data_IF_404918974225
#
_entry.id   IF_404918974225
#
_cell.length_a   1.000
_cell.length_b   1.000
_cell.length_c   1.000
_cell.angle_alpha   90.00
_cell.angle_beta   90.00
_cell.angle_gamma   90.00
#
_symmetry.space_group_name_H-M   'P 1'
#
loop_
_entity.id
_entity.type
_entity.pdbx_description
1 polymer ?
#
# COMPACT_ATOMS: atom_id res chain seq x y z
N UNK A 1 37.58 -40.12 -6.36
CA UNK A 1 36.56 -38.85 -6.30
C UNK A 1 36.00 -38.22 -5.76
N UNK A 2 36.59 -36.67 -6.08
CA UNK A 2 36.80 -35.46 -5.05
C UNK A 2 35.24 -35.19 -5.41
N UNK A 3 34.36 -34.76 -4.10
CA UNK A 3 33.14 -33.92 -4.63
C UNK A 3 33.33 -33.16 -4.50
N UNK A 4 33.28 -31.97 -5.23
CA UNK A 4 33.47 -30.84 -5.69
C UNK A 4 32.41 -29.80 -4.50
N UNK A 5 32.47 -28.68 -3.66
CA UNK A 5 32.17 -27.83 -2.87
C UNK A 5 31.35 -27.63 -3.90
N UNK A 6 29.75 -27.04 -3.87
CA UNK A 6 29.04 -26.68 -4.48
C UNK A 6 29.19 -24.73 -4.30
N UNK A 7 28.99 -24.41 -5.33
CA UNK A 7 29.21 -22.83 -5.56
C UNK A 7 28.22 -22.23 -4.67
N UNK A 8 29.10 -20.50 -4.67
CA UNK A 8 27.89 -19.83 -3.85
C UNK A 8 26.78 -19.58 -4.82
N UNK A 9 26.99 -19.57 -6.05
CA UNK A 9 25.41 -19.24 -6.76
C UNK A 9 24.55 -20.70 -6.29
N UNK A 10 25.25 -21.62 -6.38
CA UNK A 10 24.29 -23.17 -5.85
C UNK A 10 23.91 -23.23 -4.49
N UNK A 11 24.61 -23.02 -3.29
CA UNK A 11 23.82 -22.58 -2.16
C UNK A 11 23.09 -21.80 -2.01
N UNK A 12 23.18 -20.58 -3.09
CA UNK A 12 22.09 -18.98 -2.67
C UNK A 12 20.77 -19.67 -3.46
N UNK A 13 20.46 -20.47 -4.34
CA UNK A 13 19.56 -21.53 -5.10
C UNK A 13 19.05 -22.16 -4.43
N UNK A 14 19.73 -23.17 -3.62
CA UNK A 14 19.47 -23.86 -2.32
C UNK A 14 18.29 -23.16 -0.88
N UNK A 15 19.17 -22.10 -0.58
CA UNK A 15 18.61 -21.34 -0.16
C UNK A 15 16.87 -20.39 -0.22
N UNK A 16 17.16 -20.22 -1.37
CA UNK A 16 15.80 -19.81 -2.04
C UNK A 16 14.77 -20.80 -2.31
N UNK A 17 15.37 -22.08 -2.69
CA UNK A 17 14.40 -22.57 -2.61
C UNK A 17 13.59 -23.35 -1.53
N UNK A 18 14.46 -23.12 -0.54
CA UNK A 18 13.76 -23.82 1.11
C UNK A 18 13.19 -22.75 1.73
N UNK A 19 12.93 -21.24 0.69
CA UNK A 19 12.20 -20.43 1.58
C UNK A 19 11.20 -20.41 2.00
N UNK A 20 10.44 -19.89 2.80
CA UNK A 20 8.73 -19.94 3.06
C UNK A 20 7.91 -19.14 2.74
N UNK A 21 7.24 -18.86 1.81
CA UNK A 21 6.43 -18.20 1.58
C UNK A 21 5.33 -17.78 2.22
N UNK A 22 5.36 -16.64 2.94
CA UNK A 22 4.27 -15.94 3.60
C UNK A 22 3.51 -14.73 2.92
N UNK A 23 2.44 -15.21 2.57
CA UNK A 23 1.33 -14.14 2.02
C UNK A 23 0.88 -13.19 2.94
N UNK A 24 0.88 -11.86 2.25
CA UNK A 24 -0.44 -10.68 2.81
C UNK A 24 -1.43 -10.39 1.71
N UNK A 25 -2.35 -9.74 1.88
CA UNK A 25 -3.15 -9.74 1.33
C UNK A 25 -3.35 -8.00 0.74
N UNK A 26 -3.60 -7.98 0.06
CA UNK A 26 -3.66 -6.23 -0.58
C UNK A 26 -5.41 -5.98 -0.43
N UNK A 27 -5.79 -5.46 0.11
CA UNK A 27 -6.93 -5.01 0.33
C UNK A 27 -7.16 -3.94 -0.74
N UNK A 28 -7.30 -4.03 -1.78
CA UNK A 28 -7.56 -2.94 -2.61
C UNK A 28 -7.93 -3.80 -3.75
N UNK A 29 -8.66 -3.28 -4.78
CA UNK A 29 -9.15 -3.67 -6.83
C UNK A 29 -8.40 -2.65 -7.39
N UNK A 30 -7.46 -2.09 -6.97
CA UNK A 30 -7.07 -1.05 -7.52
C UNK A 30 -5.98 -1.24 -8.60
N UNK A 31 -5.86 -1.58 -9.90
CA UNK A 31 -4.93 -1.99 -10.71
C UNK A 31 -3.67 -1.24 -10.67
N UNK A 32 -3.42 -0.04 -10.38
CA UNK A 32 -2.49 0.89 -10.58
C UNK A 32 -1.81 0.60 -8.53
N UNK A 33 -2.73 0.61 -7.92
CA UNK A 33 -2.22 0.21 -6.37
C UNK A 33 -1.44 -1.20 -6.38
N UNK A 34 -2.18 -2.37 -7.09
CA UNK A 34 -1.80 -3.38 -7.06
C UNK A 34 -0.05 -3.62 -8.08
N UNK A 35 -0.01 -2.87 -8.71
CA UNK A 35 1.14 -2.48 -9.11
C UNK A 35 2.19 -1.50 -8.44
N UNK A 36 1.86 -0.65 -7.73
CA UNK A 36 2.73 0.01 -6.92
C UNK A 36 3.28 -1.04 -6.09
N UNK A 37 2.26 -1.79 -4.76
CA UNK A 37 2.61 -2.34 -4.16
C UNK A 37 3.54 -3.45 -4.31
N UNK A 38 2.96 -4.47 -5.61
CA UNK A 38 3.78 -5.20 -6.06
C UNK A 38 5.44 -5.23 -6.38
N UNK A 39 5.25 -3.55 -6.54
CA UNK A 39 6.85 -3.17 -6.49
C UNK A 39 7.53 -3.60 -5.73
N UNK A 40 7.09 -2.60 -4.43
CA UNK A 40 7.81 -2.49 -3.13
C UNK A 40 7.80 -3.78 -2.65
N UNK A 41 6.63 -4.74 -2.57
CA UNK A 41 6.98 -5.62 -2.13
C UNK A 41 7.91 -7.22 -2.20
N UNK A 42 7.98 -6.69 -4.01
CA UNK A 42 9.16 -7.37 -4.28
C UNK A 42 11.08 -6.64 -4.30
N UNK A 43 10.76 -5.69 -3.44
CA UNK A 43 12.06 -5.40 -3.31
C UNK A 43 12.38 -5.43 -1.76
N UNK A 44 11.73 -5.86 -0.63
CA UNK A 44 11.87 -6.43 0.63
C UNK A 44 13.15 -7.63 0.82
N UNK A 45 13.41 -7.24 1.11
CA UNK A 45 14.96 -8.51 1.55
C UNK A 45 13.74 -9.34 1.95
N UNK A 46 14.48 -11.05 2.15
CA UNK A 46 14.24 -11.72 2.63
C UNK A 46 14.79 -11.99 4.45
N UNK A 47 13.63 -11.95 5.12
CA UNK A 47 14.14 -12.46 6.30
C UNK A 47 14.25 -13.75 7.03
N UNK A 48 15.32 -13.79 7.22
CA UNK A 48 15.96 -15.02 7.72
C UNK A 48 15.55 -16.32 6.64
N UNK A 49 14.45 -17.61 6.50
CA UNK A 49 14.06 -18.53 6.25
C UNK A 49 12.88 -17.75 5.45
N UNK A 50 12.04 -16.77 5.57
CA UNK A 50 10.75 -16.24 5.38
C UNK A 50 11.22 -15.32 3.98
N UNK A 51 10.01 -15.30 2.88
CA UNK A 51 9.89 -14.09 2.02
C UNK A 51 8.09 -13.92 2.14
N UNK A 52 8.15 -12.27 1.93
CA UNK A 52 6.35 -11.76 2.27
C UNK A 52 5.96 -11.76 0.59
N UNK A 53 5.16 -12.35 0.60
CA UNK A 53 4.83 -12.02 -0.81
C UNK A 53 3.32 -11.73 -0.87
N UNK A 54 3.31 -10.80 -1.30
CA UNK A 54 2.14 -9.67 -1.82
C UNK A 54 1.20 -10.71 -2.68
N UNK A 55 -0.44 -10.76 -2.47
CA UNK A 55 -1.19 -11.61 -3.43
C UNK A 55 -2.52 -9.85 -3.05
N UNK A 56 -3.18 -10.19 -4.38
CA UNK A 56 -4.47 -9.29 -4.52
C UNK A 56 -5.46 -9.81 -4.28
N UNK A 57 -6.65 -9.90 -4.10
CA UNK A 57 -8.35 -10.43 -4.34
C UNK A 57 -8.69 -11.56 -5.43
N UNK A 58 -8.05 -10.87 -6.21
CA UNK A 58 -7.82 -11.78 -7.56
C UNK A 58 -7.28 -13.11 -8.04
N UNK A 59 -5.94 -13.68 -6.88
CA UNK A 59 -5.82 -14.72 -6.43
C UNK A 59 -5.88 -15.90 -5.38
N UNK A 60 -7.37 -14.91 -5.09
CA UNK A 60 -8.12 -15.57 -4.19
C UNK A 60 -9.17 -16.24 -4.44
N UNK A 61 -9.89 -17.18 -4.18
CA UNK A 61 -11.75 -17.84 -4.97
C UNK A 61 -12.51 -17.62 -3.87
N UNK A 62 -12.10 -16.22 -3.24
CA UNK A 62 -13.58 -15.49 -2.45
C UNK A 62 -13.93 -14.33 -2.49
N UNK A 63 -15.56 -14.15 -2.50
CA UNK A 63 -15.67 -12.80 -2.20
C UNK A 63 -15.33 -11.73 -1.03
N UNK A 64 -15.10 -10.58 -1.82
CA UNK A 64 -14.37 -9.45 -0.82
C UNK A 64 -15.83 -8.95 -0.69
N UNK A 65 -15.90 -8.18 0.71
CA UNK A 65 -17.39 -7.01 1.25
C UNK A 65 -16.72 -6.01 0.11
N UNK A 66 -17.25 -5.40 0.14
CA UNK A 66 -17.66 -4.07 -0.38
C UNK A 66 -17.30 -3.30 1.04
N UNK A 67 -16.54 -2.12 1.26
CA UNK A 67 -16.34 -1.40 2.38
C UNK A 67 -16.27 0.20 2.14
N UNK A 68 -17.35 0.15 2.65
CA UNK A 68 -18.18 1.66 2.90
C UNK A 68 -16.38 2.44 3.65
N UNK A 69 -16.16 3.80 2.75
CA UNK A 69 -14.82 4.50 3.87
C UNK A 69 -15.63 5.40 4.59
N UNK A 70 -16.13 5.05 5.30
CA UNK A 70 -17.02 6.31 6.36
C UNK A 70 -16.14 6.58 7.40
N UNK A 71 -14.78 6.61 7.77
CA UNK A 71 -13.40 7.22 8.36
C UNK A 71 -13.61 8.37 8.51
N UNK A 72 -12.96 9.09 9.50
CA UNK A 72 -13.09 10.62 9.48
C UNK A 72 -11.57 11.28 9.23
N UNK A 73 -10.35 9.65 8.41
CA UNK A 73 -9.00 9.57 8.57
C UNK A 73 -8.64 9.03 7.71
N UNK A 74 -7.79 9.21 6.40
CA UNK A 74 -6.93 7.99 6.19
C UNK A 74 -6.38 6.21 7.13
N UNK A 75 -6.13 6.54 8.16
CA UNK A 75 -5.95 5.24 8.84
C UNK A 75 -7.46 4.56 9.22
N UNK A 76 -8.44 5.42 9.53
CA UNK A 76 -9.51 4.66 9.58
C UNK A 76 -10.42 3.73 8.47
N UNK A 77 -10.02 4.65 7.21
CA UNK A 77 -10.48 4.06 6.11
C UNK A 77 -9.46 3.12 5.87
N UNK A 78 -8.09 2.96 5.94
CA UNK A 78 -7.36 1.65 5.76
C UNK A 78 -7.49 0.74 6.06
N UNK A 79 -8.07 1.23 7.67
CA UNK A 79 -8.09 0.14 8.72
C UNK A 79 -9.33 -0.39 8.57
N UNK A 80 -10.50 -0.11 8.16
CA UNK A 80 -11.97 -0.11 7.63
C UNK A 80 -11.90 -1.43 6.13
N UNK A 81 -11.02 -1.18 5.97
CA UNK A 81 -10.26 -2.20 4.42
C UNK A 81 -9.81 -3.14 5.19
N UNK A 82 -8.47 -2.47 5.45
CA UNK A 82 -7.62 -4.09 6.08
C UNK A 82 -8.06 -5.29 6.90
N UNK A 83 -8.97 -4.33 8.15
CA UNK A 83 -9.46 -5.55 8.60
C UNK A 83 -11.13 -6.40 8.32
N UNK A 84 -11.32 -5.93 7.14
CA UNK A 84 -12.70 -6.56 6.71
C UNK A 84 -12.12 -7.40 5.71
N UNK A 85 -11.10 -6.98 5.13
CA UNK A 85 -10.05 -8.14 3.59
C UNK A 85 -9.96 -9.34 4.77
N UNK A 86 -9.35 -8.62 5.96
CA UNK A 86 -8.04 -9.86 6.85
C UNK A 86 -9.19 -11.01 7.67
N UNK A 87 -10.39 -10.92 7.92
CA UNK A 87 -11.37 -11.81 8.57
C UNK A 87 -12.23 -12.40 7.18
N UNK A 88 -11.95 -11.53 5.68
CA UNK A 88 -12.79 -12.34 5.07
C UNK A 88 -11.73 -13.70 4.26
N UNK A 89 -10.40 -13.59 4.11
CA UNK A 89 -9.43 -14.10 3.58
C UNK A 89 -8.79 -15.09 4.88
N UNK A 90 -9.11 -14.68 5.62
CA UNK A 90 -8.78 -15.45 7.44
C UNK A 90 -7.10 -15.51 6.93
N UNK A 91 -6.27 -14.39 6.83
CA UNK A 91 -5.05 -14.15 6.55
C UNK A 91 -5.11 -12.10 6.92
N UNK A 92 -3.32 -12.10 7.26
CA UNK A 92 -3.59 -10.57 7.18
C UNK A 92 -3.69 -10.35 5.91
N UNK A 93 -3.92 -8.69 6.07
CA UNK A 93 -4.02 -7.77 4.70
C UNK A 93 -3.66 -6.38 5.46
N UNK A 94 -2.92 -5.70 3.84
CA UNK A 94 -2.63 -4.57 4.01
C UNK A 94 -3.04 -3.53 2.95
N UNK A 95 -3.82 -2.42 3.43
CA UNK A 95 -5.00 -1.70 2.99
C UNK A 95 -3.69 -0.11 2.85
N UNK A 96 -4.32 0.22 2.02
CA UNK A 96 -3.76 1.92 1.89
C UNK A 96 -5.12 2.53 1.84
N UNK A 97 -5.17 3.74 2.51
CA UNK A 97 -5.92 4.99 1.93
C UNK A 97 -5.08 6.20 2.15
N UNK A 98 -5.76 6.96 0.78
CA UNK A 98 -4.69 7.91 0.42
C UNK A 98 -5.29 9.25 -0.13
N UNK A 99 -5.25 10.63 -0.41
CA UNK A 99 -5.48 11.94 -1.05
C UNK A 99 -3.98 12.74 -1.50
N UNK A 100 -4.90 13.72 -1.87
CA UNK A 100 -4.46 14.65 -2.62
C UNK A 100 -4.73 15.73 -1.43
N UNK A 101 -4.03 16.66 -0.55
CA UNK A 101 -4.33 17.88 0.25
C UNK A 101 -3.99 18.92 -0.55
N UNK A 102 -4.64 20.31 -0.35
CA UNK A 102 -4.40 21.28 -0.68
C UNK A 102 -4.32 22.42 0.26
N UNK A 103 -3.26 23.01 0.19
CA UNK A 103 -3.04 23.99 1.29
C UNK A 103 -4.15 25.11 1.47
N UNK A 104 -4.28 25.82 -0.23
CA UNK A 104 -5.20 27.18 -0.32
C UNK A 104 -6.60 26.09 -0.14
N UNK A 105 -6.94 25.13 0.38
CA UNK A 105 -8.14 25.20 0.02
C UNK A 105 -8.56 24.30 1.29
N UNK A 106 -7.93 24.54 2.35
CA UNK A 106 -7.53 23.72 4.00
C UNK A 106 -7.85 22.82 3.71
N UNK A 107 -7.04 21.68 3.27
CA UNK A 107 -6.74 20.24 2.89
C UNK A 107 -7.61 19.28 2.04
N UNK A 108 -8.90 20.12 1.77
CA UNK A 108 -9.47 19.41 0.48
C UNK A 108 -8.78 19.19 -1.05
N UNK A 109 -9.11 18.08 -1.37
CA UNK A 109 -10.38 17.14 -0.94
C UNK A 109 -9.81 15.97 0.01
N UNK A 110 -8.76 15.96 0.39
CA UNK A 110 -7.83 14.77 1.16
C UNK A 110 -8.79 13.61 1.05
N UNK A 111 -9.16 12.99 2.56
CA UNK A 111 -9.83 11.70 2.28
C UNK A 111 -10.80 11.37 1.23
N UNK A 112 -11.70 12.71 0.75
CA UNK A 112 -12.74 12.33 -0.41
C UNK A 112 -11.84 12.77 -1.75
N UNK A 113 -10.45 12.56 -2.13
CA UNK A 113 -10.01 12.29 -2.78
C UNK A 113 -10.29 11.50 -4.48
N UNK A 114 -10.88 10.44 -4.39
CA UNK A 114 -11.46 9.52 -5.10
C UNK A 114 -12.77 9.81 -5.36
N UNK A 115 -13.13 10.28 -4.93
CA UNK A 115 -14.77 10.95 -4.26
C UNK A 115 -14.82 12.75 -4.71
N UNK A 116 -13.91 13.05 -5.04
CA UNK A 116 -13.59 14.46 -5.20
C UNK A 116 -15.24 15.00 -6.03
N UNK A 117 -14.86 14.45 -7.27
CA UNK A 117 -16.17 14.12 -8.29
C UNK A 117 -16.54 13.21 -9.01
N UNK A 118 -17.67 12.87 -9.38
CA UNK A 118 -18.16 11.57 -10.28
C UNK A 118 -16.91 11.53 -12.20
N UNK A 119 -17.06 10.16 -12.13
CA UNK A 119 -16.66 10.28 -13.23
C UNK A 119 -14.84 9.68 -13.33
N UNK A 120 -14.00 10.00 -14.51
CA UNK A 120 -12.87 9.43 -14.35
C UNK A 120 -11.93 10.18 -13.42
N UNK A 121 -9.95 10.13 -13.41
CA UNK A 121 -8.98 10.87 -13.09
C UNK A 121 -8.84 12.08 -13.47
N UNK A 122 -9.37 12.21 -15.16
CA UNK A 122 -9.54 13.30 -15.24
C UNK A 122 -10.85 14.41 -15.08
N UNK A 123 -11.40 13.74 -14.63
CA UNK A 123 -12.72 14.88 -14.36
C UNK A 123 -12.04 15.07 -13.15
N UNK A 124 -12.13 14.10 -11.88
CA UNK A 124 -11.17 14.86 -10.69
C UNK A 124 -9.96 16.00 -10.95
N UNK A 125 -9.53 15.68 -11.96
CA UNK A 125 -7.97 16.53 -12.17
C UNK A 125 -8.76 17.83 -12.46
N UNK A 126 -9.94 17.93 -13.54
CA UNK A 126 -10.55 19.34 -13.99
C UNK A 126 -11.19 19.87 -12.60
N UNK A 127 -11.82 19.05 -11.73
CA UNK A 127 -12.68 20.00 -10.97
C UNK A 127 -11.67 20.16 -9.71
N UNK A 128 -10.28 19.74 -9.23
CA UNK A 128 -9.27 20.20 -8.31
C UNK A 128 -8.87 21.73 -9.16
N UNK A 129 -8.54 21.58 -10.45
CA UNK A 129 -7.85 22.85 -10.96
C UNK A 129 -8.86 23.97 -11.37
N UNK A 130 -10.47 23.49 -11.87
CA UNK A 130 -11.55 24.63 -11.47
C UNK A 130 -11.49 25.55 -10.16
N UNK A 131 -11.75 24.35 -8.95
CA UNK A 131 -11.74 25.24 -7.65
C UNK A 131 -10.32 26.16 -7.54
N UNK A 132 -9.16 25.44 -8.28
CA UNK A 132 -7.43 26.67 -7.49
C UNK A 132 -7.64 27.72 -8.85
N UNK A 133 -8.60 28.28 -9.23
CA UNK A 133 -8.84 28.84 -10.68
C UNK A 133 -8.60 30.56 -9.87
N UNK A 134 -7.45 31.13 -9.91
CA UNK A 134 -7.44 32.72 -9.51
C UNK A 134 -6.27 32.34 -8.36
N UNK A 135 -6.25 31.20 -7.79
CA UNK A 135 -5.83 31.09 -6.32
C UNK A 135 -3.96 30.90 -6.52
N UNK A 136 -2.93 31.92 -5.89
CA UNK A 136 -1.85 31.82 -6.17
C UNK A 136 -1.16 30.55 -5.30
N UNK A 137 -1.55 30.17 -4.47
CA UNK A 137 -0.56 29.72 -3.71
C UNK A 137 -1.21 28.18 -4.06
N UNK A 138 -0.17 27.09 -5.11
CA UNK A 138 -0.47 25.72 -5.01
C UNK A 138 -0.07 25.12 -3.97
N UNK A 139 0.26 25.23 -3.37
CA UNK A 139 0.85 24.19 -1.92
C UNK A 139 0.07 22.72 -1.99
N UNK A 140 0.72 21.79 -2.14
CA UNK A 140 -0.16 20.58 -1.99
C UNK A 140 0.72 19.59 -1.45
N UNK A 141 -0.10 18.26 -0.68
CA UNK A 141 1.02 17.56 -0.48
C UNK A 141 0.14 16.39 -0.59
N UNK A 142 0.29 15.06 -1.11
CA UNK A 142 -0.12 13.78 -1.29
C UNK A 142 0.30 12.76 0.26
N UNK A 143 -0.93 12.56 0.66
CA UNK A 143 -0.97 11.76 1.70
C UNK A 143 -1.29 10.22 1.60
N UNK A 144 -0.82 9.15 2.91
CA UNK A 144 -1.27 8.02 2.48
C UNK A 144 -1.17 7.69 3.54
N UNK A 145 -1.76 6.70 4.29
CA UNK A 145 -2.08 5.62 5.51
C UNK A 145 -1.88 4.53 4.80
N UNK A 146 -0.82 3.42 5.41
CA UNK A 146 -1.18 2.04 4.98
C UNK A 146 -1.39 1.37 6.86
N UNK A 147 -2.51 0.37 6.61
CA UNK A 147 -2.96 -0.48 7.68
C UNK A 147 -2.72 -1.71 7.49
N UNK A 148 -1.66 -2.55 8.28
CA UNK A 148 -1.92 -4.05 8.52
C UNK A 148 -2.72 -4.58 9.26
N UNK A 149 -3.53 -5.03 9.30
CA UNK A 149 -4.84 -5.46 9.60
C UNK A 149 -4.51 -7.64 10.09
N UNK A 150 -5.04 -8.45 11.18
CA UNK A 150 -4.36 -9.25 11.08
C UNK A 150 -6.66 -10.15 11.34
N UNK A 151 -6.54 -11.53 11.39
CA UNK A 151 -7.93 -12.17 10.83
C UNK A 151 -9.22 -11.99 12.19
N UNK A 152 -8.13 -12.26 13.27
CA UNK A 152 -8.69 -11.86 14.85
C UNK A 152 -8.59 -10.60 15.41
N UNK A 153 -8.06 -10.32 15.07
CA UNK A 153 -7.83 -8.35 15.72
C UNK A 153 -6.38 -8.48 16.68
N UNK A 154 -5.69 -9.72 16.81
CA UNK A 154 -4.63 -9.86 17.74
C UNK A 154 -4.13 -9.19 17.75
N UNK A 155 -3.27 -7.98 18.73
CA UNK A 155 -2.26 -7.26 18.04
C UNK A 155 -1.02 -7.59 18.08
N UNK A 156 -0.26 -8.09 17.56
CA UNK A 156 1.24 -8.84 17.51
C UNK A 156 2.26 -8.18 18.59
N UNK A 157 2.25 -6.74 18.89
CA UNK A 157 3.12 -6.01 19.76
C UNK A 157 3.19 -6.26 21.09
N UNK A 158 2.23 -6.78 22.01
CA UNK A 158 1.89 -6.89 23.17
C UNK A 158 1.61 -6.01 23.52
N UNK A 159 1.51 -4.63 23.16
CA UNK A 159 1.03 -3.24 23.62
C UNK A 159 -0.62 -3.16 23.49
N UNK A 160 -1.23 -2.97 24.66
CA UNK A 160 -2.65 -3.21 24.77
C UNK A 160 -3.38 -3.10 24.35
N UNK A 161 -3.55 -1.75 23.11
CA UNK A 161 -4.40 -1.47 22.26
C UNK A 161 -4.82 -0.85 20.75
N UNK A 162 -4.30 -1.58 20.14
CA UNK A 162 -4.27 -1.60 18.58
C UNK A 162 -4.20 -2.94 18.12
N UNK A 163 -5.17 -3.21 17.08
CA UNK A 163 -5.43 -5.19 16.76
C UNK A 163 -4.62 -4.75 15.42
N UNK A 164 -3.97 -3.75 14.71
CA UNK A 164 -3.39 -3.37 13.73
C UNK A 164 -2.07 -2.36 13.69
N UNK A 165 -1.36 -2.19 12.77
CA UNK A 165 -0.41 -1.83 12.54
C UNK A 165 -0.53 -0.66 11.08
N UNK A 166 -0.16 0.74 11.51
CA UNK A 166 -0.39 1.71 10.83
C UNK A 166 1.16 2.66 10.50
N UNK A 167 1.10 3.26 9.00
CA UNK A 167 2.23 3.74 8.76
C UNK A 167 1.97 5.11 8.27
N UNK A 168 1.75 6.23 7.60
CA UNK A 168 2.24 7.15 7.07
C UNK A 168 3.22 7.75 6.11
N UNK A 169 2.86 8.16 5.32
CA UNK A 169 3.61 8.94 4.22
C UNK A 169 3.36 10.08 3.76
N UNK A 170 3.88 10.74 3.17
CA UNK A 170 2.94 12.75 3.31
C UNK A 170 4.58 13.01 1.67
N UNK A 171 4.32 13.34 0.54
CA UNK A 171 4.62 14.21 -0.38
C UNK A 171 4.40 15.30 -0.34
N UNK A 172 5.39 16.22 -0.14
CA UNK A 172 4.93 17.65 -0.64
C UNK A 172 5.16 17.74 -1.47
N UNK A 173 4.58 19.17 -2.45
CA UNK A 173 5.01 20.01 -3.85
C UNK A 173 3.89 21.07 -3.96
N UNK A 174 3.49 20.82 -5.56
CA UNK A 174 3.00 21.94 -5.78
C UNK A 174 1.56 21.53 -7.00
N UNK A 175 0.38 21.85 -7.02
CA UNK A 175 0.09 21.90 -8.64
C UNK A 175 0.03 22.41 -9.32
N UNK A 176 0.32 21.78 -10.62
CA UNK A 176 0.75 22.36 -11.98
C UNK A 176 -1.04 23.62 -12.25
N UNK A 177 -0.79 24.12 -13.25
CA UNK A 177 -2.11 24.86 -13.93
C UNK A 177 -2.70 23.79 -14.79
N UNK A 178 -2.15 23.38 -15.57
CA UNK A 178 -2.55 22.06 -16.45
C UNK A 178 -1.89 20.88 -16.02
N UNK A 179 -2.70 19.84 -16.65
CA UNK A 179 -2.31 18.52 -16.71
C UNK A 179 -0.84 18.60 -17.88
N UNK A 180 0.42 17.77 -17.35
CA UNK A 180 1.47 17.68 -17.87
C UNK A 180 1.92 16.17 -17.79
N UNK A 181 1.98 15.09 -18.86
CA UNK A 181 2.44 13.68 -18.86
C UNK A 181 1.38 12.99 -18.78
N UNK A 182 0.85 11.77 -18.67
CA UNK A 182 0.37 10.80 -19.16
C UNK A 182 0.67 9.45 -18.02
N UNK A 183 1.41 9.44 -17.14
CA UNK A 183 1.96 8.11 -16.40
C UNK A 183 1.14 8.43 -15.15
N UNK A 184 1.51 7.58 -14.33
CA UNK A 184 0.70 7.16 -13.37
C UNK A 184 -1.26 7.18 -13.36
N UNK A 185 -1.67 7.88 -12.51
CA UNK A 185 -3.10 7.94 -11.96
C UNK A 185 -3.33 9.30 -11.15
N UNK A 186 -4.79 9.30 -11.34
CA UNK A 186 -5.37 10.44 -10.45
C UNK A 186 -5.02 11.29 -10.57
N UNK A 187 -4.13 12.57 -9.38
CA UNK A 187 -3.79 13.85 -9.45
C UNK A 187 -2.67 13.71 -10.26
N UNK A 188 -1.42 12.88 -10.32
CA UNK A 188 -0.50 12.81 -10.75
C UNK A 188 -0.20 13.56 -12.25
N UNK A 189 -0.54 13.74 -12.80
CA UNK A 189 -0.81 14.75 -14.13
C UNK A 189 -0.04 16.26 -13.60
N UNK A 190 -0.88 16.45 -12.77
CA UNK A 190 -1.07 17.85 -11.95
C UNK A 190 0.08 18.54 -10.60
N UNK A 191 0.22 17.44 -10.01
CA UNK A 191 1.18 17.22 -9.04
C UNK A 191 2.66 17.40 -9.38
N UNK A 192 3.68 17.90 -8.81
CA UNK A 192 4.72 18.27 -9.22
C UNK A 192 5.16 17.97 -7.75
N UNK A 193 6.08 16.85 -7.44
CA UNK A 193 6.91 16.94 -5.87
C UNK A 193 7.85 18.02 -5.57
N UNK A 194 8.41 18.03 -4.70
CA UNK A 194 9.43 19.27 -4.30
C UNK A 194 10.49 18.74 -4.56
N UNK A 195 11.55 19.36 -5.09
CA UNK A 195 12.64 19.42 -5.68
C UNK A 195 13.05 19.20 -7.18
N UNK A 196 11.53 18.70 -7.87
CA UNK A 196 11.42 18.46 -8.91
C UNK A 196 10.71 19.63 -9.76
N UNK A 197 11.13 19.52 -11.28
CA UNK A 197 10.67 20.05 -12.10
C UNK A 197 9.36 20.19 -12.65
N UNK A 198 9.10 18.95 -12.49
CA UNK A 198 7.99 17.89 -13.72
C UNK A 198 7.31 17.18 -12.88
N UNK A 199 5.84 17.24 -13.43
CA UNK A 199 5.04 16.26 -12.66
C UNK A 199 5.10 14.70 -12.52
N UNK A 200 4.23 14.54 -11.70
CA UNK A 200 4.29 12.86 -11.30
C UNK A 200 4.46 11.77 -12.73
N UNK A 201 3.03 12.57 -13.80
CA UNK A 201 2.76 12.08 -14.63
C UNK A 201 3.71 12.43 -16.05
N UNK A 202 4.76 12.83 -15.41
CA UNK A 202 5.95 13.14 -16.51
C UNK A 202 7.20 12.36 -15.99
N UNK A 203 7.63 12.14 -14.83
CA UNK A 203 8.55 11.34 -13.74
C UNK A 203 8.37 10.01 -14.04
N UNK A 204 7.28 9.35 -13.85
CA UNK A 204 7.30 7.80 -14.15
C UNK A 204 7.25 6.84 -12.84
N UNK A 205 6.92 5.88 -13.06
CA UNK A 205 7.21 5.14 -11.68
C UNK A 205 8.68 4.93 -11.25
N UNK A 206 9.89 4.74 -11.73
CA UNK A 206 11.23 5.35 -10.99
C UNK A 206 11.44 5.71 -10.27
N UNK A 207 10.87 7.00 -10.47
CA UNK A 207 10.89 8.39 -9.38
C UNK A 207 9.92 7.98 -8.51
N UNK A 208 8.54 8.28 -8.99
CA UNK A 208 7.31 7.83 -7.91
C UNK A 208 7.54 6.62 -6.87
N UNK A 209 8.09 5.67 -7.39
CA UNK A 209 8.58 4.67 -6.17
C UNK A 209 9.58 4.68 -5.18
N UNK A 210 10.34 5.89 -5.51
CA UNK A 210 11.11 6.41 -4.33
C UNK A 210 10.56 7.33 -3.46
N UNK A 211 10.03 8.49 -4.17
CA UNK A 211 9.77 9.53 -3.08
C UNK A 211 8.03 9.72 -2.98
N UNK A 212 7.35 9.11 -3.45
CA UNK A 212 5.69 9.48 -3.80
C UNK A 212 5.46 8.90 -1.65
N UNK A 213 4.21 9.31 -1.41
CA UNK A 213 3.61 9.37 -0.34
C UNK A 213 3.58 7.51 0.13
N UNK A 214 3.21 6.70 -0.50
CA UNK A 214 3.03 5.34 -0.77
C UNK A 214 4.55 4.64 -0.42
N UNK A 215 5.57 5.08 -1.10
CA UNK A 215 6.53 4.99 -1.39
C UNK A 215 7.43 4.99 0.63
N UNK A 216 7.00 6.25 1.06
CA UNK A 216 7.25 6.91 2.46
C UNK A 216 6.54 6.07 3.38
N UNK A 217 5.18 5.90 3.35
CA UNK A 217 4.35 5.13 4.31
C UNK A 217 4.93 3.82 4.08
N UNK A 218 5.39 2.55 3.30
CA UNK A 218 5.72 1.70 2.95
C UNK A 218 7.00 1.46 3.67
N UNK A 219 8.02 2.27 3.40
CA UNK A 219 9.50 2.39 4.05
C UNK A 219 8.65 1.93 5.86
N UNK A 220 7.86 2.74 6.32
CA UNK A 220 7.60 2.59 7.75
C UNK A 220 6.65 1.01 7.75
N UNK A 221 6.24 0.54 7.24
CA UNK A 221 5.76 -0.64 6.77
C UNK A 221 6.78 -1.71 6.69
N UNK A 222 7.72 -1.24 6.06
CA UNK A 222 8.78 -2.54 5.76
C UNK A 222 9.99 -2.64 7.24
N UNK A 223 9.63 -1.90 8.10
CA UNK A 223 10.77 -2.10 9.38
C UNK A 223 9.73 -2.98 10.36
N UNK A 224 8.59 -3.27 10.17
CA UNK A 224 7.79 -3.79 11.11
C UNK A 224 8.06 -5.09 10.57
N UNK A 225 7.96 -5.75 9.25
CA UNK A 225 7.81 -7.19 8.39
C UNK A 225 8.39 -8.05 9.39
N UNK A 226 9.28 -8.08 9.69
CA UNK A 226 10.12 -8.95 10.68
C UNK A 226 9.39 -9.31 11.67
N UNK A 227 8.84 -8.22 12.65
CA UNK A 227 8.00 -8.51 13.92
C UNK A 227 6.51 -9.49 13.19
N UNK A 228 5.85 -9.32 12.52
CA UNK A 228 4.75 -9.75 11.29
C UNK A 228 5.00 -10.69 10.79
N UNK A 229 6.50 -11.03 10.38
CA UNK A 229 6.58 -12.49 10.39
C UNK A 229 6.80 -13.25 11.23
N UNK A 230 7.62 -12.64 12.56
CA UNK A 230 7.94 -13.59 13.87
C UNK A 230 6.41 -13.98 14.41
N UNK A 231 5.42 -13.04 14.41
CA UNK A 231 4.43 -13.25 14.86
C UNK A 231 3.21 -14.35 14.17
N UNK A 232 3.09 -14.43 12.62
CA UNK A 232 2.87 -15.60 11.38
C UNK A 232 3.32 -16.99 12.23
N UNK A 233 4.69 -16.81 12.39
CA UNK A 233 5.51 -18.28 12.41
C UNK A 233 5.57 -18.77 14.02
N UNK A 234 4.67 -17.60 15.09
CA UNK A 234 4.08 -18.30 16.02
C UNK A 234 2.80 -18.98 15.97
N UNK A 235 1.81 -18.30 15.91
CA UNK A 235 0.41 -18.51 15.34
C UNK A 235 -0.26 -19.30 14.53
N UNK A 236 0.58 -19.90 13.57
CA UNK A 236 0.55 -20.49 12.24
C UNK A 236 0.53 -21.99 12.82
N UNK A 237 1.75 -22.36 13.72
CA UNK A 237 1.78 -23.77 14.42
C UNK A 237 0.43 -24.26 15.15
N UNK A 238 -0.34 -23.20 15.25
CA UNK A 238 -1.92 -23.82 16.02
C UNK A 238 -2.67 -24.07 15.27
N UNK A 239 -3.02 -24.04 13.96
CA UNK A 239 -3.60 -23.58 12.78
C UNK A 239 -3.05 -24.86 11.63
N UNK A 240 -2.45 -25.21 11.76
CA UNK A 240 -1.56 -25.82 10.57
C UNK A 240 -2.40 -27.65 10.60
N UNK A 241 -3.30 -27.70 11.03
CA UNK A 241 -4.48 -28.77 10.61
C UNK A 241 -5.75 -28.51 9.44
N UNK A 242 -5.83 -27.44 9.23
CA UNK A 242 -6.85 -27.08 7.88
C UNK A 242 -6.20 -25.83 7.26
N UNK A 243 -6.43 -26.46 6.04
CA UNK A 243 -6.25 -25.88 4.71
C UNK A 243 -6.13 -24.26 4.84
N UNK A 244 -5.03 -24.02 4.25
CA UNK A 244 -4.77 -22.55 3.95
C UNK A 244 -5.54 -21.99 2.18
N UNK A 245 -6.98 -21.32 2.45
CA UNK A 245 -7.83 -20.84 1.32
C UNK A 245 -9.14 -21.26 1.75
N UNK A 246 -9.88 -21.72 2.64
CA UNK A 246 -11.34 -21.83 2.28
C UNK A 246 -11.35 -20.47 3.32
N UNK A 247 -12.41 -19.69 2.52
CA UNK A 247 -13.08 -18.60 3.20
C UNK A 247 -14.12 -18.99 3.93
N UNK A 248 -14.13 -18.28 4.72
CA UNK A 248 -15.46 -18.75 5.89
C UNK A 248 -16.61 -18.09 4.87
N UNK A 249 -17.76 -18.77 4.75
CA UNK A 249 -18.60 -18.37 4.48
C UNK A 249 -20.06 -17.43 5.11
#
# INVERSE_FOLDING_TARGET
MTKTKPTCLTRLRKRLAKMREIKILLASGNLHKVREFSGFFSELPPFGDAKLTLISPGDLSCAFPEVEETGASYEENALLKAAAFARAAGMPAIADDSGIEVRALGGEPGIRSARASEGSDSDRVNWLLDKMKGIRDRGACFAACLVIAFPNGKNIFGAAERDYFSAEGRCFGTLAESPRGTLGFGYDPIFTPDGYGATFGELGDEIKSRISHRAIAFKGVAQIVPSVLKYIAVHHNENCNGDLGRCTN
#
